data_IF_915216785648
#
_entry.id   IF_915216785648
#
_cell.length_a   1.000
_cell.length_b   1.000
_cell.length_c   1.000
_cell.angle_alpha   90.00
_cell.angle_beta   90.00
_cell.angle_gamma   90.00
#
_symmetry.space_group_name_H-M   'P 1'
#
loop_
_entity.id
_entity.type
_entity.pdbx_description
1 polymer ?
#
# COMPACT_ATOMS: atom_id res chain seq x y z
N UNK A 1 29.11 15.28 -25.01
CA UNK A 1 27.54 15.80 -25.25
C UNK A 1 26.89 14.49 -25.76
N UNK A 2 25.93 14.43 -24.93
CA UNK A 2 24.70 13.17 -25.42
C UNK A 2 23.86 13.58 -26.77
N UNK A 3 24.19 12.88 -27.61
CA UNK A 3 23.42 13.20 -29.21
C UNK A 3 22.16 12.44 -28.58
N UNK A 4 20.78 12.08 -28.92
CA UNK A 4 20.15 11.39 -29.61
C UNK A 4 20.81 10.78 -30.72
N UNK A 5 20.41 9.12 -30.88
CA UNK A 5 21.00 8.57 -31.68
C UNK A 5 20.29 8.58 -33.01
N UNK A 6 18.96 8.97 -33.13
CA UNK A 6 18.40 9.01 -34.12
C UNK A 6 18.77 10.19 -35.22
N UNK A 7 18.86 11.21 -34.21
CA UNK A 7 18.59 12.29 -34.88
C UNK A 7 20.12 13.32 -35.00
N UNK A 8 21.18 12.46 -34.26
CA UNK A 8 22.43 13.37 -33.49
C UNK A 8 22.36 14.87 -33.00
N UNK A 9 21.19 15.24 -32.55
CA UNK A 9 20.94 16.04 -31.91
C UNK A 9 21.25 16.19 -30.21
N UNK A 10 21.61 17.25 -29.51
CA UNK A 10 21.81 17.37 -28.23
C UNK A 10 20.36 17.15 -27.52
N UNK A 11 20.26 16.12 -26.92
CA UNK A 11 19.06 15.61 -25.71
C UNK A 11 19.08 17.18 -25.16
N UNK A 12 17.72 17.35 -25.07
CA UNK A 12 17.43 18.52 -24.59
C UNK A 12 15.95 18.05 -24.03
N UNK A 13 16.00 18.25 -21.96
CA UNK A 13 15.40 17.89 -21.36
C UNK A 13 14.64 19.00 -20.42
N UNK A 14 13.23 18.78 -20.23
CA UNK A 14 12.48 19.78 -19.63
C UNK A 14 12.80 20.05 -18.56
N UNK A 15 12.75 21.39 -17.37
CA UNK A 15 13.32 21.59 -16.09
C UNK A 15 13.18 20.61 -14.97
N UNK A 16 11.84 20.67 -15.15
CA UNK A 16 11.14 19.41 -14.29
C UNK A 16 11.26 18.01 -14.39
N UNK A 17 12.41 17.76 -15.68
CA UNK A 17 12.24 16.20 -15.30
C UNK A 17 13.02 15.20 -14.85
N UNK A 18 12.12 13.82 -14.55
CA UNK A 18 12.48 13.51 -13.50
C UNK A 18 13.82 12.45 -13.76
N UNK A 19 14.16 11.83 -13.03
CA UNK A 19 15.55 11.24 -13.05
C UNK A 19 15.16 9.49 -14.01
N UNK A 20 13.99 9.09 -13.98
CA UNK A 20 13.89 8.22 -14.72
C UNK A 20 13.56 8.65 -16.25
N UNK A 21 13.14 10.13 -16.67
CA UNK A 21 12.99 10.79 -17.63
C UNK A 21 14.52 10.66 -18.36
N UNK A 22 15.08 11.59 -17.98
CA UNK A 22 16.54 11.77 -18.00
C UNK A 22 17.41 10.35 -18.67
N UNK A 23 17.14 9.31 -17.16
CA UNK A 23 17.43 7.83 -17.93
C UNK A 23 17.19 7.11 -19.21
N UNK A 24 16.12 6.94 -19.29
CA UNK A 24 15.53 6.91 -20.55
C UNK A 24 15.48 7.74 -22.05
N UNK A 25 16.12 9.33 -21.89
CA UNK A 25 16.58 9.72 -23.16
C UNK A 25 18.17 9.41 -23.59
N UNK A 26 18.56 9.23 -22.57
CA UNK A 26 19.91 8.51 -22.67
C UNK A 26 20.20 7.19 -22.49
N UNK A 27 18.74 6.38 -22.47
CA UNK A 27 19.07 4.65 -23.09
C UNK A 27 19.83 4.11 -22.13
N UNK A 28 19.69 4.53 -20.79
CA UNK A 28 20.20 4.17 -19.55
C UNK A 28 22.00 3.80 -19.36
N UNK A 29 22.53 4.75 -20.69
CA UNK A 29 24.06 4.58 -20.91
C UNK A 29 24.61 5.04 -19.29
N UNK A 30 25.63 4.11 -19.10
CA UNK A 30 26.56 4.50 -17.69
C UNK A 30 27.27 6.20 -18.55
N UNK A 31 27.76 6.88 -17.70
CA UNK A 31 28.57 8.07 -17.64
C UNK A 31 28.65 8.60 -17.37
N UNK A 32 29.38 9.82 -17.04
CA UNK A 32 29.19 11.53 -16.44
C UNK A 32 28.99 12.35 -17.89
N UNK A 33 27.33 12.81 -17.48
CA UNK A 33 26.58 13.64 -18.51
C UNK A 33 26.51 15.14 -17.81
N UNK A 34 27.02 16.21 -18.82
CA UNK A 34 26.99 17.49 -18.76
C UNK A 34 25.58 17.93 -18.60
N UNK A 35 25.38 18.84 -17.77
CA UNK A 35 23.80 19.41 -18.40
C UNK A 35 24.50 21.26 -18.12
N UNK A 36 23.98 21.48 -19.76
CA UNK A 36 24.00 22.99 -19.94
C UNK A 36 22.93 23.70 -19.52
N UNK A 37 22.54 24.23 -19.12
CA UNK A 37 21.01 25.36 -18.60
C UNK A 37 20.67 25.66 -20.24
N UNK A 38 19.77 25.47 -20.82
CA UNK A 38 19.39 26.13 -22.23
C UNK A 38 18.12 27.18 -21.87
N UNK A 39 18.36 28.70 -22.58
CA UNK A 39 17.34 29.62 -22.90
C UNK A 39 16.22 29.23 -23.61
N UNK A 40 15.27 29.63 -23.40
CA UNK A 40 13.69 29.82 -24.64
C UNK A 40 13.80 29.51 -25.83
N UNK A 41 15.23 30.24 -26.23
CA UNK A 41 15.72 30.14 -27.84
C UNK A 41 17.07 28.85 -28.08
N UNK A 42 17.04 27.92 -27.06
CA UNK A 42 18.18 26.81 -26.94
C UNK A 42 19.24 27.02 -27.02
N UNK A 43 19.50 28.30 -26.54
CA UNK A 43 20.99 28.76 -26.27
C UNK A 43 21.85 28.12 -25.16
N UNK A 44 22.93 27.60 -24.86
CA UNK A 44 22.94 27.90 -23.63
C UNK A 44 23.64 29.01 -22.95
N UNK A 45 23.12 29.54 -21.53
CA UNK A 45 23.24 30.34 -20.84
C UNK A 45 24.45 30.56 -20.27
N UNK A 46 25.27 31.24 -20.58
CA UNK A 46 26.90 31.14 -20.29
C UNK A 46 26.99 31.84 -18.45
N UNK A 47 26.37 32.62 -18.29
CA UNK A 47 26.37 32.98 -16.63
C UNK A 47 25.88 31.77 -15.74
N UNK A 48 25.47 30.65 -16.20
CA UNK A 48 24.74 29.68 -15.01
C UNK A 48 25.90 28.65 -15.45
N UNK A 49 26.40 27.76 -14.17
CA UNK A 49 27.38 26.93 -14.12
C UNK A 49 26.58 25.65 -14.59
N UNK A 50 27.50 24.82 -15.31
CA UNK A 50 27.04 23.60 -15.90
C UNK A 50 27.05 22.64 -14.55
N UNK A 51 25.69 21.86 -14.54
CA UNK A 51 25.63 20.42 -13.61
C UNK A 51 25.81 19.46 -14.07
N UNK A 52 26.44 18.12 -13.27
CA UNK A 52 27.32 17.58 -13.81
C UNK A 52 26.36 15.96 -13.02
N UNK A 53 25.53 14.85 -13.89
CA UNK A 53 25.40 14.08 -13.42
C UNK A 53 25.81 12.47 -13.62
N UNK A 54 26.03 11.77 -12.86
CA UNK A 54 26.86 10.73 -13.21
C UNK A 54 25.32 9.15 -13.25
N UNK A 55 25.16 8.76 -14.45
CA UNK A 55 24.66 7.22 -14.06
C UNK A 55 25.25 6.56 -13.60
N UNK A 56 25.74 5.71 -12.83
CA UNK A 56 26.42 4.51 -12.46
C UNK A 56 25.80 3.68 -13.28
N UNK A 57 26.00 2.29 -13.96
CA UNK A 57 25.95 1.03 -14.80
C UNK A 57 25.07 0.68 -13.88
N UNK A 58 23.34 0.36 -13.97
CA UNK A 58 22.60 -0.03 -12.85
C UNK A 58 23.33 -1.65 -13.01
N UNK A 59 23.94 -2.29 -11.55
CA UNK A 59 24.88 -3.52 -12.31
C UNK A 59 23.88 -4.76 -13.16
N UNK A 60 24.09 -4.96 -13.71
CA UNK A 60 23.87 -6.01 -15.03
C UNK A 60 24.14 -7.34 -14.12
N UNK A 61 24.34 -7.12 -13.04
CA UNK A 61 24.41 -8.64 -12.19
C UNK A 61 23.82 -7.83 -10.86
N UNK A 62 22.81 -7.49 -10.65
CA UNK A 62 22.15 -8.16 -9.37
C UNK A 62 21.76 -9.74 -9.46
N UNK A 63 22.69 -10.36 -10.37
CA UNK A 63 22.70 -12.19 -9.86
C UNK A 63 23.37 -12.99 -9.69
N UNK A 64 24.51 -12.19 -9.69
CA UNK A 64 25.83 -12.86 -9.39
C UNK A 64 27.10 -12.11 -8.11
N UNK A 65 26.43 -12.14 -6.95
CA UNK A 65 27.95 -12.72 -6.18
C UNK A 65 29.10 -12.01 -5.83
N UNK A 66 29.70 -11.83 -4.80
CA UNK A 66 30.89 -10.91 -4.23
C UNK A 66 31.06 -9.27 -4.43
N UNK A 67 31.25 -8.56 -3.32
CA UNK A 67 32.03 -8.81 -2.11
C UNK A 67 31.64 -7.90 -0.70
N UNK A 68 31.41 -8.55 0.00
CA UNK A 68 30.08 -8.41 1.54
C UNK A 68 30.48 -7.06 2.05
N UNK A 69 29.41 -6.23 2.20
CA UNK A 69 29.23 -5.14 3.20
C UNK A 69 27.68 -4.28 3.39
N UNK A 70 26.59 -5.11 3.03
CA UNK A 70 25.53 -4.47 2.65
C UNK A 70 24.40 -5.40 2.70
N UNK A 71 24.18 -6.58 3.65
CA UNK A 71 23.04 -7.55 3.69
C UNK A 71 22.13 -7.20 3.61
N UNK A 72 21.75 -5.77 4.53
CA UNK A 72 20.61 -5.26 4.84
C UNK A 72 19.64 -4.54 3.71
N UNK A 73 20.55 -3.51 2.85
CA UNK A 73 19.66 -3.39 1.87
C UNK A 73 19.54 -4.23 0.59
N UNK A 74 20.12 -5.22 0.84
CA UNK A 74 19.93 -6.10 -0.47
C UNK A 74 18.47 -6.79 0.31
N UNK A 75 17.96 -7.10 1.63
CA UNK A 75 17.09 -7.95 2.17
C UNK A 75 16.21 -6.80 2.03
N UNK A 76 15.73 -5.36 1.93
CA UNK A 76 15.07 -4.62 2.38
C UNK A 76 14.54 -4.14 0.43
N UNK A 77 15.14 -4.69 -0.43
CA UNK A 77 15.26 -4.67 -2.08
C UNK A 77 14.54 -5.63 -2.06
N UNK A 78 14.69 -6.65 -1.99
CA UNK A 78 14.62 -7.93 -1.88
C UNK A 78 12.91 -8.36 -1.31
N UNK A 79 12.86 -7.92 -0.30
CA UNK A 79 11.46 -7.54 0.71
C UNK A 79 10.73 -6.04 -0.10
N UNK A 80 10.94 -5.77 -0.71
CA UNK A 80 10.03 -4.68 -1.90
C UNK A 80 9.91 -5.31 -2.78
N UNK A 81 10.43 -5.77 -3.87
CA UNK A 81 10.41 -6.91 -4.49
C UNK A 81 8.94 -8.18 -4.42
N UNK A 82 9.26 -8.76 -3.15
CA UNK A 82 8.00 -9.60 -2.91
C UNK A 82 6.95 -8.86 -2.55
N UNK A 83 6.70 -7.59 -2.21
CA UNK A 83 5.79 -6.78 -1.50
C UNK A 83 5.25 -6.65 -3.00
N UNK A 84 5.75 -6.10 -3.87
CA UNK A 84 5.22 -5.84 -5.93
C UNK A 84 5.06 -7.15 -5.71
N UNK A 85 5.65 -8.34 -5.78
CA UNK A 85 4.72 -9.70 -6.52
C UNK A 85 3.51 -10.00 -5.50
N UNK A 86 3.65 -9.96 -4.30
CA UNK A 86 2.12 -10.33 -3.88
C UNK A 86 1.23 -9.16 -3.73
N UNK A 87 1.11 -8.03 -4.19
CA UNK A 87 0.48 -7.06 -4.53
C UNK A 87 -0.21 -7.45 -5.99
N UNK A 88 0.39 -8.01 -6.61
CA UNK A 88 0.09 -8.23 -7.96
C UNK A 88 -0.35 -9.79 -7.75
N UNK A 89 -0.40 -10.57 -7.42
CA UNK A 89 -0.81 -12.31 -6.78
C UNK A 89 -2.50 -11.36 -6.41
N UNK A 90 -2.40 -10.87 -5.21
CA UNK A 90 -3.84 -10.08 -4.66
C UNK A 90 -4.45 -9.46 -5.38
N UNK A 91 -3.82 -8.80 -6.72
CA UNK A 91 -4.32 -8.28 -7.72
C UNK A 91 -5.28 -8.92 -8.72
N UNK A 92 -4.69 -10.44 -8.81
CA UNK A 92 -5.14 -11.67 -9.52
C UNK A 92 -6.02 -12.19 -8.85
N UNK A 93 -6.22 -12.57 -7.96
CA UNK A 93 -6.97 -13.06 -6.98
C UNK A 93 -8.20 -12.16 -6.69
N UNK A 94 -8.23 -10.65 -6.42
CA UNK A 94 -9.35 -10.01 -6.58
C UNK A 94 -10.07 -10.14 -8.36
N UNK A 95 -9.03 -10.07 -9.23
CA UNK A 95 -9.73 -9.77 -10.81
C UNK A 95 -10.43 -11.77 -10.57
N UNK A 96 -9.88 -12.58 -9.87
CA UNK A 96 -10.54 -13.64 -10.53
C UNK A 96 -11.92 -13.82 -9.58
N UNK A 97 -12.02 -13.12 -8.34
CA UNK A 97 -13.18 -12.62 -7.19
C UNK A 97 -14.54 -12.67 -8.21
N UNK A 98 -13.81 -11.01 -8.53
CA UNK A 98 -14.72 -10.32 -9.42
C UNK A 98 -15.31 -11.00 -10.91
N UNK A 99 -14.37 -11.80 -11.12
CA UNK A 99 -15.13 -12.21 -12.33
C UNK A 99 -15.78 -13.53 -12.30
N UNK A 100 -15.74 -14.67 -10.90
CA UNK A 100 -16.73 -15.03 -10.80
C UNK A 100 -18.05 -14.62 -10.16
N UNK A 101 -17.93 -13.21 -9.07
CA UNK A 101 -19.05 -13.00 -8.78
C UNK A 101 -20.32 -12.21 -10.15
N UNK A 102 -19.52 -11.83 -11.38
CA UNK A 102 -20.47 -11.45 -12.75
C UNK A 102 -20.91 -12.53 -12.89
N UNK A 103 -20.17 -13.91 -12.98
CA UNK A 103 -20.82 -15.03 -13.21
C UNK A 103 -22.13 -15.40 -12.52
N UNK A 104 -21.93 -15.46 -11.10
CA UNK A 104 -23.17 -15.92 -10.41
C UNK A 104 -24.35 -14.63 -10.63
N UNK A 105 -24.06 -13.83 -10.51
CA UNK A 105 -25.28 -12.72 -10.81
C UNK A 105 -25.88 -12.76 -12.36
N UNK A 106 -25.35 -13.47 -13.54
CA UNK A 106 -25.68 -13.47 -14.60
C UNK A 106 -26.76 -14.75 -14.45
N UNK A 107 -26.30 -16.10 -13.23
CA UNK A 107 -27.22 -17.39 -13.38
C UNK A 107 -27.89 -16.66 -12.79
N UNK A 108 -28.32 -15.81 -11.61
CA UNK A 108 -29.18 -15.46 -10.70
C UNK A 108 -30.30 -14.55 -11.22
N UNK A 109 -29.77 -13.59 -12.17
CA UNK A 109 -30.58 -13.38 -13.39
C UNK A 109 -31.09 -14.19 -14.07
N UNK A 110 -30.43 -15.33 -14.63
CA UNK A 110 -31.62 -16.21 -15.88
C UNK A 110 -32.12 -17.39 -14.60
N UNK A 111 -31.79 -17.33 -13.40
CA UNK A 111 -33.00 -17.91 -12.36
C UNK A 111 -33.94 -17.11 -12.47
N UNK A 112 -33.99 -15.71 -11.86
CA UNK A 112 -35.07 -14.65 -11.99
C UNK A 112 -36.21 -14.79 -12.78
N UNK A 113 -35.21 -14.74 -14.38
CA UNK A 113 -35.94 -14.41 -15.68
C UNK A 113 -36.69 -16.07 -15.75
N UNK A 114 -36.09 -17.10 -15.69
CA UNK A 114 -36.34 -18.16 -15.91
C UNK A 114 -38.37 -18.88 -14.66
N UNK A 115 -37.58 -18.37 -13.41
CA UNK A 115 -39.11 -18.04 -12.75
C UNK A 115 -40.05 -17.52 -13.06
N UNK A 116 -39.76 -16.04 -13.47
CA UNK A 116 -40.95 -15.48 -14.23
C UNK A 116 -41.27 -16.01 -15.15
N UNK A 117 -41.03 -16.70 -16.29
CA UNK A 117 -41.62 -17.67 -17.02
C UNK A 117 -42.18 -19.08 -16.85
N UNK A 118 -41.99 -19.55 -16.00
CA UNK A 118 -42.70 -20.85 -15.48
C UNK A 118 -43.67 -20.39 -14.77
N UNK A 119 -44.28 -19.01 -14.91
CA UNK A 119 -45.69 -18.92 -14.40
C UNK A 119 -46.28 -18.74 -13.21
N UNK A 120 -45.35 -18.84 -11.90
CA UNK A 120 -45.01 -18.59 -10.14
C UNK A 120 -45.63 -17.29 -10.08
N UNK A 121 -46.91 -17.51 -10.15
CA UNK A 121 -47.77 -15.71 -10.31
C UNK A 121 -47.13 -14.79 -8.85
N UNK A 122 -45.88 -14.08 -9.52
CA UNK A 122 -45.44 -12.94 -8.48
C UNK A 122 -45.96 -12.68 -7.25
N UNK A 123 -45.38 -13.32 -6.20
CA UNK A 123 -45.85 -13.05 -5.04
C UNK A 123 -46.08 -11.89 -4.42
N UNK A 124 -46.96 -11.37 -3.96
CA UNK A 124 -47.59 -9.79 -4.06
C UNK A 124 -46.26 -9.19 -2.73
N UNK A 125 -45.50 -8.32 -2.92
CA UNK A 125 -44.43 -8.05 -2.17
C UNK A 125 -45.18 -7.96 -0.86
N UNK A 126 -44.74 -8.87 0.61
CA UNK A 126 -45.55 -8.53 2.20
C UNK A 126 -45.33 -7.08 2.24
N UNK A 127 -46.82 -6.00 1.97
CA UNK A 127 -46.55 -4.54 2.57
C UNK A 127 -46.18 -5.01 4.40
N UNK A 128 -45.28 -4.80 4.54
CA UNK A 128 -45.06 -4.84 5.36
C UNK A 128 -45.35 -3.42 6.41
N UNK A 129 -46.31 -3.33 7.33
CA UNK A 129 -46.98 -2.14 8.08
C UNK A 129 -46.24 -0.87 8.34
N UNK A 130 -45.69 0.14 7.66
CA UNK A 130 -45.36 0.89 8.09
C UNK A 130 -44.95 1.11 9.71
N UNK A 131 -43.79 1.20 9.82
CA UNK A 131 -43.22 1.06 11.32
C UNK A 131 -44.20 2.46 12.00
N UNK A 132 -44.74 2.33 12.26
CA UNK A 132 -46.01 3.28 13.47
C UNK A 132 -44.57 3.87 14.16
N UNK A 133 -44.62 5.13 13.55
CA UNK A 133 -43.61 6.26 14.45
C UNK A 133 -44.01 6.25 16.07
N UNK A 134 -43.12 5.39 16.78
CA UNK A 134 -43.13 5.23 18.18
C UNK A 134 -42.63 6.55 18.47
N UNK A 135 -43.06 7.06 18.97
CA UNK A 135 -42.82 8.33 19.43
C UNK A 135 -41.49 8.22 20.69
N UNK A 136 -40.70 9.08 20.06
CA UNK A 136 -39.24 9.40 21.02
C UNK A 136 -39.09 9.61 22.36
N UNK A 137 -40.03 8.99 23.02
CA UNK A 137 -40.05 9.13 25.01
C UNK A 137 -38.91 8.83 25.30
N UNK A 138 -38.32 10.30 25.85
CA UNK A 138 -36.77 10.35 26.35
C UNK A 138 -37.42 9.49 27.60
N UNK A 139 -36.43 7.91 27.46
CA UNK A 139 -36.23 7.36 28.78
C UNK A 139 -34.77 7.68 29.24
N UNK A 140 -35.17 8.10 30.43
CA UNK A 140 -34.26 8.28 31.33
C UNK A 140 -33.73 7.21 31.65
N UNK A 141 -32.25 6.81 31.73
CA UNK A 141 -31.31 5.91 31.48
C UNK A 141 -31.74 5.38 33.34
N UNK A 142 -32.16 4.60 33.82
CA UNK A 142 -31.94 4.08 35.59
C UNK A 142 -31.48 2.72 35.14
N UNK A 143 -29.81 2.99 35.28
CA UNK A 143 -28.80 2.30 35.74
C UNK A 143 -29.81 0.45 36.63
N UNK A 144 -30.09 -0.33 35.81
CA UNK A 144 -29.87 -1.16 36.28
C UNK A 144 -29.24 -2.53 35.54
N UNK A 145 -27.99 -3.58 36.25
CA UNK A 145 -27.47 -4.21 35.53
C UNK A 145 -27.83 -5.78 35.19
N UNK A 146 -28.94 -5.57 34.36
CA UNK A 146 -29.63 -7.40 33.82
C UNK A 146 -28.98 -7.37 32.84
N UNK A 147 -28.54 -8.81 32.70
CA UNK A 147 -27.97 -9.76 32.04
C UNK A 147 -28.51 -9.92 30.15
N UNK A 148 -27.48 -8.82 29.54
CA UNK A 148 -28.32 -8.65 28.05
C UNK A 148 -27.30 -10.15 27.39
N UNK A 149 -27.87 -10.99 26.94
CA UNK A 149 -27.97 -11.98 26.20
C UNK A 149 -27.51 -11.46 25.04
N UNK A 150 -26.37 -11.65 24.62
CA UNK A 150 -25.62 -11.20 23.76
C UNK A 150 -26.17 -12.24 22.26
N UNK A 151 -27.06 -11.49 21.01
CA UNK A 151 -27.31 -12.45 19.74
C UNK A 151 -26.36 -13.02 19.31
N UNK A 152 -26.34 -13.87 19.03
CA UNK A 152 -25.27 -14.71 17.97
C UNK A 152 -24.22 -14.16 17.36
N UNK A 153 -23.12 -13.87 17.20
CA UNK A 153 -22.59 -12.87 15.72
C UNK A 153 -22.95 -13.30 14.65
N UNK A 154 -23.69 -12.99 13.68
CA UNK A 154 -23.84 -13.15 12.94
C UNK A 154 -22.20 -13.46 11.97
N UNK A 155 -22.54 -13.97 10.66
CA UNK A 155 -21.40 -14.76 9.79
C UNK A 155 -20.81 -13.96 9.34
N UNK A 156 -21.39 -12.68 9.13
CA UNK A 156 -20.81 -11.43 8.24
C UNK A 156 -19.39 -11.02 9.36
N UNK A 157 -18.94 -11.33 11.02
CA UNK A 157 -18.31 -10.71 11.69
C UNK A 157 -17.20 -11.50 11.13
N UNK A 158 -17.17 -12.83 11.03
CA UNK A 158 -16.16 -13.64 10.71
C UNK A 158 -15.84 -13.33 8.86
N UNK A 159 -16.30 -12.93 8.16
CA UNK A 159 -15.97 -12.17 6.53
C UNK A 159 -15.24 -10.48 6.86
N UNK A 160 -15.46 -10.12 8.09
CA UNK A 160 -14.88 -8.99 8.57
C UNK A 160 -13.95 -9.17 9.34
N UNK A 161 -13.55 -10.53 10.06
CA UNK A 161 -12.09 -10.58 10.51
C UNK A 161 -11.24 -11.00 9.20
N UNK A 162 -11.73 -11.54 8.24
CA UNK A 162 -10.81 -12.17 7.00
C UNK A 162 -10.93 -10.65 5.74
N UNK A 163 -11.69 -9.66 5.99
CA UNK A 163 -11.14 -8.86 5.35
C UNK A 163 -10.05 -8.12 6.08
N UNK A 164 -10.06 -7.87 7.70
CA UNK A 164 -9.03 -6.74 8.37
C UNK A 164 -7.56 -6.72 7.51
N UNK A 165 -6.87 -7.96 7.29
CA UNK A 165 -5.61 -7.86 5.95
C UNK A 165 -5.58 -6.79 4.90
N UNK A 166 -6.71 -7.05 4.14
CA UNK A 166 -7.00 -6.43 2.96
C UNK A 166 -7.51 -4.68 3.23
N UNK A 167 -8.02 -4.19 4.06
CA UNK A 167 -8.36 -3.43 4.76
C UNK A 167 -6.83 -2.36 5.49
N UNK A 168 -6.10 -3.57 5.95
CA UNK A 168 -4.89 -2.88 6.20
C UNK A 168 -4.18 -2.44 5.16
N UNK A 169 -3.57 -3.30 4.12
CA UNK A 169 -3.20 -3.20 2.96
C UNK A 169 -3.75 -1.74 1.77
N UNK A 170 -5.04 -1.37 2.07
CA UNK A 170 -6.07 -0.08 1.54
C UNK A 170 -5.29 0.97 2.17
N UNK A 171 -5.13 0.92 3.62
CA UNK A 171 -4.98 2.25 4.29
C UNK A 171 -3.57 2.55 3.78
N UNK A 172 -3.00 1.25 4.17
CA UNK A 172 -1.07 1.60 3.94
C UNK A 172 -1.14 1.93 2.26
N UNK A 173 -1.70 1.63 1.41
CA UNK A 173 -1.29 2.26 0.17
C UNK A 173 -2.73 3.49 0.36
N UNK A 174 -2.96 3.76 0.48
CA UNK A 174 -4.07 5.39 0.87
C UNK A 174 -2.99 6.18 1.70
N UNK A 175 -1.95 5.79 2.61
CA UNK A 175 -1.77 6.97 3.31
C UNK A 175 0.03 7.27 2.50
N UNK A 176 0.75 6.45 1.55
CA UNK A 176 1.69 6.52 0.55
C UNK A 176 0.95 6.94 -0.48
N UNK A 177 -0.03 7.68 -1.05
CA UNK A 177 -0.61 8.42 -2.14
C UNK A 177 -0.68 9.30 -1.44
N UNK A 178 -1.34 9.93 0.03
CA UNK A 178 -1.31 11.42 0.46
C UNK A 178 0.14 11.67 0.81
N UNK A 179 1.25 11.02 1.30
CA UNK A 179 2.31 11.68 1.34
C UNK A 179 3.13 11.61 0.01
N UNK A 180 3.18 10.66 -1.02
CA UNK A 180 3.33 11.11 -2.35
C UNK A 180 2.77 12.63 -3.07
N UNK A 181 1.36 12.73 -2.54
CA UNK A 181 0.87 13.98 -3.01
C UNK A 181 1.29 15.18 -2.47
N UNK A 182 1.79 15.49 -1.28
CA UNK A 182 2.19 16.12 0.19
C UNK A 182 3.55 16.63 -0.85
N UNK A 183 4.67 15.66 -1.54
CA UNK A 183 5.72 15.89 -2.08
C UNK A 183 5.62 16.44 -3.23
N UNK A 184 4.30 16.18 -3.96
CA UNK A 184 3.92 16.74 -5.76
C UNK A 184 3.30 18.29 -4.79
N UNK A 185 3.02 18.76 -3.87
CA UNK A 185 2.48 20.31 -3.50
C UNK A 185 3.46 21.13 -3.49
N UNK A 186 3.21 22.25 -4.99
CA UNK A 186 4.34 23.17 -5.54
C UNK A 186 4.27 24.25 -4.13
N UNK A 187 5.67 24.22 -3.85
CA UNK A 187 5.77 24.78 -2.91
C UNK A 187 5.37 26.46 -2.90
N UNK A 188 4.22 27.02 -2.40
CA UNK A 188 4.16 28.14 -2.47
C UNK A 188 5.38 29.17 -1.78
N UNK A 189 6.16 29.70 -2.65
CA UNK A 189 7.56 30.49 -2.25
C UNK A 189 6.35 31.85 -2.39
N UNK A 190 6.25 32.19 -0.55
CA UNK A 190 6.01 33.77 -0.04
C UNK A 190 7.05 34.08 -0.54
N UNK A 191 7.24 35.14 -1.59
CA UNK A 191 8.36 35.81 -2.44
C UNK A 191 8.42 37.64 -1.12
N UNK A 192 9.07 36.86 0.14
CA UNK A 192 9.51 37.95 1.10
C UNK A 192 10.95 39.05 0.24
N UNK A 193 10.59 40.18 -0.34
CA UNK A 193 11.34 40.82 -0.85
C UNK A 193 12.86 41.10 0.28
N UNK A 194 13.85 41.20 -0.28
CA UNK A 194 15.17 41.00 0.18
C UNK A 194 15.45 42.93 0.33
N UNK A 195 15.91 43.38 1.37
CA UNK A 195 16.38 44.66 1.57
C UNK A 195 18.07 44.68 1.05
N UNK A 196 18.96 45.41 0.23
CA UNK A 196 20.26 45.92 -0.23
C UNK A 196 21.03 46.01 1.36
N UNK A 197 21.94 45.67 0.97
CA UNK A 197 23.37 46.47 1.22
C UNK A 197 24.68 45.82 0.91
N UNK A 198 25.48 46.12 0.18
CA UNK A 198 26.85 46.22 -0.23
C UNK A 198 27.95 46.15 0.60
N UNK A 199 28.94 45.88 0.47
CA UNK A 199 30.31 46.32 -0.86
C UNK A 199 31.41 45.72 -0.80
N UNK A 200 31.73 45.91 -2.15
CA UNK A 200 33.05 45.60 -2.66
C UNK A 200 34.10 45.23 -2.28
N UNK A 201 34.94 44.22 -2.72
CA UNK A 201 36.53 44.50 -3.07
C UNK A 201 37.28 43.09 -4.08
N UNK A 202 37.84 43.58 -5.09
CA UNK A 202 38.68 42.85 -6.20
C UNK A 202 39.84 43.49 -5.28
N UNK A 203 41.39 42.37 -5.99
CA UNK A 203 41.14 41.69 -7.31
C UNK A 203 41.94 40.40 -6.78
N UNK A 204 41.96 40.06 -8.40
CA UNK A 204 43.30 38.49 -8.68
C UNK A 204 44.49 38.53 -8.60
N UNK A 205 44.66 37.38 -8.95
CA UNK A 205 45.33 37.00 -10.02
C UNK A 205 45.48 35.57 -10.57
N UNK A 206 45.33 35.24 -11.83
CA UNK A 206 45.73 34.18 -12.78
C UNK A 206 46.47 32.93 -12.25
N UNK A 207 45.98 31.46 -12.78
CA UNK A 207 46.56 30.42 -12.97
C UNK A 207 45.84 29.44 -14.25
N UNK A 208 46.13 29.20 -15.39
CA UNK A 208 45.62 28.09 -16.48
C UNK A 208 47.07 27.41 -16.30
N UNK A 209 47.21 26.45 -17.56
CA UNK A 209 46.10 25.30 -17.38
C UNK A 209 47.32 24.14 -17.63
N UNK A 210 46.96 22.80 -16.86
CA UNK A 210 47.49 21.61 -17.32
C UNK A 210 46.35 20.48 -17.67
N UNK A 211 47.01 20.29 -18.87
CA UNK A 211 46.86 18.82 -19.93
C UNK A 211 47.35 17.93 -19.63
N UNK A 212 46.90 16.91 -19.51
CA UNK A 212 46.97 15.41 -19.72
C UNK A 212 45.91 14.74 -19.78
N UNK A 213 45.69 14.44 -21.52
CA UNK A 213 46.43 13.10 -21.91
C UNK A 213 45.50 11.74 -21.54
N UNK A 214 44.89 11.34 -22.99
CA UNK A 214 44.67 9.65 -22.52
C UNK A 214 45.43 8.75 -23.01
N UNK A 215 45.38 7.31 -22.71
CA UNK A 215 45.17 6.33 -23.89
C UNK A 215 44.34 5.84 -23.58
N UNK A 216 43.36 5.34 -24.55
CA UNK A 216 43.46 4.48 -25.74
C UNK A 216 44.09 3.19 -24.97
N UNK A 217 42.92 1.77 -25.00
CA UNK A 217 43.52 0.74 -25.24
C UNK A 217 42.03 0.11 -25.27
N UNK A 218 41.82 -0.88 -26.51
CA UNK A 218 41.50 -2.22 -26.57
C UNK A 218 40.10 -2.83 -26.30
N UNK A 219 38.75 -3.12 -26.95
CA UNK A 219 38.05 -3.86 -27.80
C UNK A 219 38.63 -5.23 -27.43
N UNK A 220 37.88 -6.13 -27.48
CA UNK A 220 37.62 -7.13 -28.29
C UNK A 220 36.42 -7.56 -27.63
N UNK A 221 35.91 -8.24 -28.71
CA UNK A 221 34.59 -9.08 -29.43
C UNK A 221 34.65 -10.25 -29.72
N UNK A 222 34.01 -11.50 -30.10
CA UNK A 222 32.81 -12.19 -29.36
C UNK A 222 33.31 -13.81 -29.53
N UNK A 223 32.88 -14.10 -28.63
CA UNK A 223 32.28 -15.63 -29.01
C UNK A 223 30.81 -16.08 -28.44
N UNK A 224 29.81 -16.52 -29.58
CA UNK A 224 28.85 -17.41 -29.48
C UNK A 224 28.82 -18.48 -29.02
N UNK A 225 28.14 -18.81 -28.21
CA UNK A 225 27.74 -20.54 -27.79
C UNK A 225 26.64 -19.87 -27.04
N UNK A 226 24.91 -20.29 -27.99
CA UNK A 226 24.75 -22.27 -27.96
C UNK A 226 23.47 -22.61 -27.21
N UNK A 227 22.01 -22.19 -27.67
CA UNK A 227 21.03 -22.68 -26.86
C UNK A 227 21.17 -23.93 -26.13
N UNK A 228 19.68 -24.00 -25.03
CA UNK A 228 18.98 -25.32 -25.46
C UNK A 228 17.84 -24.90 -24.41
N UNK A 229 17.02 -24.22 -25.03
CA UNK A 229 15.10 -24.38 -24.95
C UNK A 229 15.08 -25.78 -24.08
N UNK A 230 14.77 -25.48 -23.15
CA UNK A 230 13.29 -26.42 -22.62
C UNK A 230 12.17 -26.56 -22.70
N UNK A 231 11.61 -27.65 -23.28
CA UNK A 231 10.09 -27.94 -23.48
C UNK A 231 9.78 -27.77 -22.34
N UNK A 232 8.07 -27.05 -22.13
CA UNK A 232 6.90 -27.12 -21.23
C UNK A 232 6.10 -28.88 -21.39
N UNK A 233 5.83 -29.16 -19.90
CA UNK A 233 5.58 -30.40 -19.89
C UNK A 233 3.63 -30.32 -20.01
N UNK A 234 3.59 -31.07 -20.62
CA UNK A 234 1.95 -31.19 -21.42
C UNK A 234 1.03 -31.31 -20.42
N UNK A 235 -0.32 -30.51 -20.16
CA UNK A 235 -1.70 -30.86 -19.35
C UNK A 235 -2.19 -32.34 -18.96
N UNK A 236 -2.04 -32.90 -17.92
CA UNK A 236 -3.43 -33.77 -17.37
C UNK A 236 -4.50 -33.19 -17.67
N UNK A 237 -5.40 -33.84 -17.94
CA UNK A 237 -6.90 -33.32 -17.97
C UNK A 237 -7.78 -34.78 -17.28
N UNK A 238 -8.24 -34.72 -16.05
CA UNK A 238 -9.51 -35.30 -15.67
C UNK A 238 -10.71 -34.80 -15.49
N UNK A 239 -11.54 -34.31 -15.30
CA UNK A 239 -12.93 -35.13 -15.98
C UNK A 239 -13.53 -34.76 -14.19
N UNK A 240 -14.57 -34.33 -13.94
CA UNK A 240 -15.73 -34.65 -13.46
C UNK A 240 -15.76 -35.03 -12.10
N UNK A 241 -16.67 -34.44 -11.25
CA UNK A 241 -17.95 -35.31 -10.90
C UNK A 241 -18.98 -33.96 -10.18
N UNK A 242 -20.14 -34.08 -9.98
CA UNK A 242 -21.49 -33.59 -9.43
C UNK A 242 -21.70 -34.01 -8.53
N UNK A 243 -21.90 -33.20 -7.38
CA UNK A 243 -23.59 -33.46 -6.87
C UNK A 243 -23.59 -32.07 -5.58
N UNK A 244 -24.55 -31.28 -5.42
CA UNK A 244 -26.03 -31.28 -5.62
C UNK A 244 -26.68 -31.46 -4.46
N UNK A 245 -27.92 -30.61 -3.88
CA UNK A 245 -28.79 -30.73 -2.49
C UNK A 245 -27.46 -30.25 -1.41
N UNK A 246 -28.54 -29.36 -0.19
CA UNK A 246 -29.88 -28.83 -0.34
C UNK A 246 -30.05 -27.45 0.69
N UNK A 247 -31.29 -27.45 0.52
CA UNK A 247 -31.62 -26.37 0.58
C UNK A 247 -32.10 -26.08 2.24
N UNK A 248 -31.71 -24.62 2.86
CA UNK A 248 -32.73 -24.26 3.92
C UNK A 248 -32.00 -22.72 4.19
N UNK A 249 -33.43 -22.05 3.94
CA UNK A 249 -33.79 -20.33 4.20
C UNK A 249 -33.72 -20.34 5.96
N UNK A 250 -33.29 -19.40 6.35
CA UNK A 250 -33.73 -18.46 7.23
C UNK A 250 -34.26 -17.03 7.01
N UNK A 251 -35.54 -16.88 7.19
CA UNK A 251 -36.09 -15.53 7.35
C UNK A 251 -35.08 -13.93 8.26
N UNK A 252 -35.69 -12.91 7.70
CA UNK A 252 -35.98 -11.88 9.05
C UNK A 252 -34.42 -11.54 9.66
N UNK A 253 -34.17 -10.15 8.32
CA UNK A 253 -32.94 -9.28 9.15
C UNK A 253 -33.31 -8.04 9.29
N UNK A 254 -33.06 -7.67 10.73
CA UNK A 254 -33.38 -6.50 11.26
C UNK A 254 -32.35 -4.82 11.07
N UNK A 255 -32.35 -3.70 10.63
CA UNK A 255 -31.34 -3.08 10.28
C UNK A 255 -30.38 -3.05 10.83
N UNK A 256 -29.44 -3.65 10.34
CA UNK A 256 -27.98 -3.86 10.63
C UNK A 256 -27.80 -2.60 10.87
N UNK A 257 -26.89 -1.65 12.19
CA UNK A 257 -26.27 -0.28 12.06
C UNK A 257 -24.95 -0.48 11.48
N UNK A 258 -25.16 0.03 10.21
CA UNK A 258 -23.60 -0.11 9.32
C UNK A 258 -22.68 0.97 10.48
N UNK A 259 -21.73 -0.11 11.20
CA UNK A 259 -20.17 0.24 11.48
C UNK A 259 -19.23 1.03 10.20
N UNK A 260 -19.61 2.53 10.70
CA UNK A 260 -18.83 3.49 9.84
C UNK A 260 -17.37 2.68 9.88
N UNK A 261 -16.81 3.19 9.21
CA UNK A 261 -15.22 2.73 8.90
C UNK A 261 -14.71 3.64 10.01
N UNK A 262 -14.50 3.23 11.17
CA UNK A 262 -13.75 3.57 12.32
C UNK A 262 -12.50 4.35 11.77
N UNK A 263 -12.44 5.69 11.86
CA UNK A 263 -11.11 6.12 11.59
C UNK A 263 -10.04 5.99 12.68
N UNK A 264 -9.13 4.40 12.63
CA UNK A 264 -8.28 4.24 13.61
C UNK A 264 -7.22 5.43 14.24
N UNK A 265 -7.51 5.23 15.62
CA UNK A 265 -6.56 6.37 16.09
C UNK A 265 -5.02 6.51 15.49
N UNK A 266 -4.50 7.36 14.96
CA UNK A 266 -3.49 7.53 14.24
C UNK A 266 -2.10 7.33 15.79
N UNK A 267 -1.22 6.23 15.68
CA UNK A 267 -0.22 6.47 16.93
C UNK A 267 0.75 8.04 16.18
N UNK A 268 1.35 8.67 17.70
CA UNK A 268 2.05 9.69 17.35
C UNK A 268 3.69 8.58 17.33
N UNK A 269 4.46 9.64 16.24
CA UNK A 269 5.99 9.38 15.97
C UNK A 269 6.50 8.99 17.49
N UNK A 270 6.48 9.68 18.38
CA UNK A 270 6.93 9.60 19.77
C UNK A 270 6.47 7.96 20.12
N UNK A 271 5.41 7.38 20.32
CA UNK A 271 4.61 6.04 20.49
C UNK A 271 4.83 5.00 19.69
N UNK A 272 5.64 5.14 18.12
CA UNK A 272 5.23 3.76 17.02
C UNK A 272 6.59 2.96 17.46
N UNK A 273 7.94 3.23 18.18
CA UNK A 273 8.92 2.21 18.62
C UNK A 273 8.74 1.45 19.86
N UNK A 274 7.69 2.37 20.78
CA UNK A 274 7.38 1.63 21.49
C UNK A 274 6.25 0.33 21.53
N UNK A 275 5.32 0.91 20.73
CA UNK A 275 3.84 -0.57 20.43
C UNK A 275 4.72 -1.11 19.01
N UNK A 276 6.12 -1.30 18.50
CA UNK A 276 6.74 -2.06 17.61
C UNK A 276 7.61 -2.81 18.56
N UNK A 277 7.84 -2.77 20.05
CA UNK A 277 8.31 -3.28 21.06
C UNK A 277 7.66 -4.23 21.46
N UNK A 278 6.59 -3.72 21.92
CA UNK A 278 5.48 -4.39 22.34
C UNK A 278 4.62 -5.38 21.26
N UNK A 279 4.48 -5.16 20.50
CA UNK A 279 4.09 -6.00 19.23
C UNK A 279 5.30 -7.21 18.72
N UNK A 280 6.55 -7.07 18.93
CA UNK A 280 7.34 -8.13 19.20
C UNK A 280 7.31 -9.00 20.30
N UNK A 281 7.34 -8.42 21.42
CA UNK A 281 6.54 -9.26 22.67
C UNK A 281 5.83 -10.40 22.19
N UNK A 282 4.82 -9.92 22.15
CA UNK A 282 3.10 -10.94 21.47
C UNK A 282 3.61 -12.28 20.52
N UNK A 283 2.91 -12.95 20.50
CA UNK A 283 2.86 -13.98 19.35
C UNK A 283 1.86 -13.83 18.32
N UNK A 284 2.25 -14.52 17.38
CA UNK A 284 1.24 -14.59 15.96
C UNK A 284 -0.52 -14.13 16.54
N UNK A 285 -0.79 -15.17 16.82
CA UNK A 285 -2.13 -15.05 17.23
C UNK A 285 -2.62 -13.83 18.84
N UNK A 286 -1.75 -13.52 19.31
CA UNK A 286 -2.27 -12.17 20.36
C UNK A 286 -2.16 -11.23 19.60
N UNK A 287 -1.08 -11.13 18.51
CA UNK A 287 -1.33 -9.91 17.45
C UNK A 287 -2.46 -9.56 16.94
N UNK A 288 -2.68 -10.59 16.31
CA UNK A 288 -4.18 -10.73 15.31
C UNK A 288 -5.25 -10.51 16.19
N UNK A 289 -5.63 -11.02 17.12
CA UNK A 289 -6.36 -10.57 18.42
C UNK A 289 -6.47 -9.18 18.76
N UNK A 290 -5.46 -8.77 19.43
CA UNK A 290 -4.98 -7.42 19.86
C UNK A 290 -5.53 -6.40 18.74
N UNK A 291 -5.34 -6.68 17.25
CA UNK A 291 -5.82 -6.11 16.31
C UNK A 291 -7.03 -6.04 16.22
N UNK A 292 -7.86 -7.02 16.41
CA UNK A 292 -9.19 -7.02 15.91
C UNK A 292 -10.24 -6.73 17.34
N UNK A 293 -9.04 -6.70 18.45
CA UNK A 293 -10.32 -5.67 19.55
C UNK A 293 -10.26 -4.17 19.51
N UNK A 294 -8.58 -3.58 19.05
CA UNK A 294 -8.58 -2.49 18.61
C UNK A 294 -9.63 -2.27 17.75
N UNK A 295 -10.02 -2.74 16.83
CA UNK A 295 -10.89 -2.40 15.67
C UNK A 295 -12.46 -2.43 16.33
N UNK A 296 -12.78 -2.96 17.32
CA UNK A 296 -14.30 -2.96 17.91
C UNK A 296 -14.05 -2.00 19.23
N UNK A 297 -13.26 -1.24 19.76
CA UNK A 297 -12.97 -0.46 20.76
C UNK A 297 -13.53 1.16 19.94
N UNK A 298 -13.91 1.78 20.83
CA UNK A 298 -14.41 3.43 20.39
C UNK A 298 -13.15 3.81 20.10
N UNK A 299 -13.43 4.92 19.37
CA UNK A 299 -12.05 6.11 19.05
C UNK A 299 -11.12 6.68 20.20
N UNK A 300 -12.52 7.04 21.74
CA UNK A 300 -11.95 7.49 22.90
C UNK A 300 -11.47 5.83 23.53
N UNK A 301 -11.79 5.35 23.53
CA UNK A 301 -11.06 3.81 24.75
C UNK A 301 -9.78 3.58 23.30
N UNK A 302 -9.52 3.28 22.50
CA UNK A 302 -8.29 3.33 21.57
C UNK A 302 -7.34 4.23 21.56
N UNK A 303 -7.77 5.51 22.53
CA UNK A 303 -6.82 6.83 22.55
C UNK A 303 -6.83 6.21 23.91
N UNK A 304 -7.25 6.06 24.82
CA UNK A 304 -7.42 5.48 26.18
C UNK A 304 -6.41 4.83 26.44
N UNK A 305 -6.39 3.00 25.91
CA UNK A 305 -5.59 2.55 25.34
C UNK A 305 -4.26 2.25 25.03
N UNK A 306 -3.89 3.40 24.00
CA UNK A 306 -2.85 3.39 23.55
C UNK A 306 -1.58 4.04 24.56
N UNK A 307 -2.93 5.51 25.24
CA UNK A 307 -1.70 6.02 26.05
C UNK A 307 -1.12 5.49 27.06
N UNK A 308 -2.20 4.18 27.91
CA UNK A 308 -2.26 3.30 28.46
C UNK A 308 -0.91 2.59 28.89
N UNK A 309 -1.19 2.07 27.04
CA UNK A 309 -0.23 0.74 26.73
C UNK A 309 1.85 2.05 26.75
N UNK A 310 1.46 3.24 26.30
CA UNK A 310 2.44 3.91 26.24
C UNK A 310 3.13 4.38 27.47
N UNK A 311 2.51 4.32 28.24
CA UNK A 311 2.89 4.81 30.05
C UNK A 311 3.45 3.33 30.38
N UNK A 312 3.44 2.20 29.98
CA UNK A 312 3.55 0.73 31.02
C UNK A 312 5.22 0.90 30.37
N UNK A 313 5.72 -0.23 30.92
CA UNK A 313 7.14 -0.74 30.14
C UNK A 313 6.86 -1.99 29.06
N UNK A 314 7.71 -2.02 28.14
CA UNK A 314 6.84 -3.02 27.51
C UNK A 314 6.57 -4.69 27.56
N UNK A 315 7.24 -5.32 28.73
CA UNK A 315 6.92 -6.28 29.44
C UNK A 315 5.26 -6.32 29.83
N UNK A 316 5.42 -5.41 30.47
CA UNK A 316 3.36 -4.71 31.44
C UNK A 316 2.61 -4.69 30.57
N UNK A 317 2.63 -3.70 29.45
CA UNK A 317 2.09 -3.68 28.14
C UNK A 317 1.34 -4.79 27.66
N UNK A 318 2.82 -6.26 27.15
CA UNK A 318 2.36 -7.05 26.69
C UNK A 318 1.39 -8.16 27.32
N UNK A 319 1.82 -7.92 28.79
CA UNK A 319 1.12 -8.56 29.95
C UNK A 319 -0.78 -7.67 30.02
N UNK A 320 -0.59 -6.87 29.99
CA UNK A 320 -2.24 -6.29 29.80
C UNK A 320 -2.75 -6.89 28.80
N UNK A 321 -2.21 -6.45 27.44
CA UNK A 321 -3.22 -7.04 26.07
C UNK A 321 -3.19 -8.73 26.27
N UNK A 322 -2.21 -9.40 27.29
CA UNK A 322 -2.85 -11.18 27.51
C UNK A 322 -3.89 -11.01 27.76
N UNK A 323 -3.69 -9.91 29.37
CA UNK A 323 -5.09 -10.00 30.26
C UNK A 323 -6.29 -9.77 29.71
N UNK A 324 -6.11 -8.78 29.19
CA UNK A 324 -7.41 -8.07 28.19
C UNK A 324 -8.11 -9.75 26.96
N UNK A 325 -7.12 -9.92 26.36
CA UNK A 325 -7.87 -11.47 25.62
C UNK A 325 -8.36 -12.21 26.67
N UNK A 326 -7.56 -12.76 27.98
CA UNK A 326 -7.88 -13.88 28.61
C UNK A 326 -9.62 -13.50 29.15
N UNK A 327 -9.75 -12.32 29.63
CA UNK A 327 -10.78 -11.92 29.85
C UNK A 327 -11.96 -12.09 28.73
N UNK A 328 -11.64 -11.13 27.78
CA UNK A 328 -12.44 -11.81 26.52
C UNK A 328 -12.83 -13.09 26.45
N UNK A 329 -11.66 -14.45 26.19
CA UNK A 329 -12.48 -15.50 26.16
C UNK A 329 -13.00 -16.56 27.14
N UNK A 330 -12.83 -15.69 28.23
CA UNK A 330 -13.98 -16.29 29.21
C UNK A 330 -15.42 -15.69 29.32
N UNK A 331 -15.39 -14.37 28.66
CA UNK A 331 -16.75 -13.72 28.50
C UNK A 331 -17.73 -14.82 27.46
N UNK A 332 -16.71 -15.10 26.55
CA UNK A 332 -17.36 -16.21 25.16
C UNK A 332 -17.48 -17.49 25.74
N UNK A 333 -16.88 -18.18 27.12
CA UNK A 333 -17.29 -19.39 27.54
C UNK A 333 -18.39 -19.59 28.78
N UNK A 334 -18.21 -18.06 28.83
CA UNK A 334 -19.88 -18.44 30.07
C UNK A 334 -21.01 -18.36 29.74
N UNK A 335 -20.83 -17.93 27.94
CA UNK A 335 -22.54 -18.14 27.44
C UNK A 335 -23.02 -18.83 26.63
N UNK A 336 -22.19 -20.50 26.96
CA UNK A 336 -22.60 -21.58 26.62
C UNK A 336 -23.94 -22.61 27.43
#
# INVERSE_FOLDING_TARGET
MVTDKETGAPVVLPIDASYVEFREAVDAQPGRYRLDPLDERRKVVPSVAAAYLTLNDAPRNSNAAADGESGEVSMMREMMRWNTELSRMQLDLARGIAERFSGVMQAAAELIRAADGAGIAARQPVVLPAPENVANDEIEEDEDPADDEAPPLHPAVEIAVEALPLVKLWLEAKQAEAAARAAQAPASTVSAAPRQSTPREAPAPMGSPTRAKAPATEEPAPTNDADPKPEPPKPAAEAASSAAAEEAAPENVAPTRRNGAGSLVRPTAAQIPHLMAVHARLTADERAVAAATAVQLSEDDQRALLDELCGRSVAEAASLIRSLMGDQAKATEGES
#
